data_IF_220294959275
#
_entry.id   IF_220294959275
#
_cell.length_a   1.000
_cell.length_b   1.000
_cell.length_c   1.000
_cell.angle_alpha   90.00
_cell.angle_beta   90.00
_cell.angle_gamma   90.00
#
_symmetry.space_group_name_H-M   'P 1'
#
loop_
_entity.id
_entity.type
_entity.pdbx_description
1 polymer ?
#
# COMPACT_ATOMS: atom_id res chain seq x y z
N UNK A 1 10.69 -1.12 -14.51
CA UNK A 1 9.98 -2.36 -14.94
C UNK A 1 9.12 -1.93 -15.94
N UNK A 2 9.25 -3.00 -16.99
CA UNK A 2 8.13 -3.28 -18.13
C UNK A 2 7.26 -3.47 -17.71
N UNK A 3 5.98 -2.96 -18.28
CA UNK A 3 4.51 -3.01 -17.95
C UNK A 3 4.47 -4.73 -18.56
N UNK A 4 4.90 -5.19 -19.39
CA UNK A 4 4.79 -6.60 -19.62
C UNK A 4 5.56 -7.78 -18.74
N UNK A 5 6.48 -7.31 -17.92
CA UNK A 5 7.24 -7.90 -17.22
C UNK A 5 6.68 -8.15 -15.65
N UNK A 6 5.75 -7.20 -15.42
CA UNK A 6 4.75 -7.02 -14.35
C UNK A 6 3.34 -8.01 -14.82
N UNK A 7 2.95 -8.25 -15.91
CA UNK A 7 1.88 -9.03 -15.89
C UNK A 7 2.14 -10.27 -15.54
N UNK A 8 3.32 -10.84 -15.52
CA UNK A 8 3.27 -12.26 -14.83
C UNK A 8 4.00 -12.41 -13.57
N UNK A 9 4.01 -11.60 -13.11
CA UNK A 9 4.30 -11.52 -11.54
C UNK A 9 2.84 -11.69 -10.79
N UNK A 10 3.32 -12.03 -9.26
CA UNK A 10 1.88 -12.10 -8.70
C UNK A 10 2.28 -10.39 -7.82
N UNK A 11 0.58 -9.46 -7.72
CA UNK A 11 0.53 -8.71 -7.56
C UNK A 11 -0.36 -8.73 -6.24
N UNK A 12 -0.17 -8.01 -5.49
CA UNK A 12 -0.47 -7.97 -3.64
C UNK A 12 -0.64 -6.46 -3.33
N UNK A 13 -1.39 -5.87 -3.26
CA UNK A 13 -1.88 -4.85 -2.67
C UNK A 13 -2.39 -4.13 -1.25
N UNK A 14 -2.27 -3.23 -0.49
CA UNK A 14 -3.20 -2.94 0.63
C UNK A 14 -4.33 -2.74 0.38
N UNK A 15 -4.48 -1.89 -0.24
CA UNK A 15 -5.75 -1.13 -0.19
C UNK A 15 -6.08 -0.57 -1.47
N UNK A 16 -6.80 -1.93 -2.74
CA UNK A 16 -7.26 -0.75 -3.82
C UNK A 16 -8.06 0.16 -3.95
N UNK A 17 -8.74 -0.07 -3.16
CA UNK A 17 -9.75 1.35 -3.40
C UNK A 17 -9.20 2.30 -3.19
N UNK A 18 -8.61 2.72 -2.71
CA UNK A 18 -7.53 3.83 -2.60
C UNK A 18 -6.94 4.45 -4.03
N UNK A 19 -6.96 3.11 -4.82
CA UNK A 19 -6.19 3.52 -6.45
C UNK A 19 -7.07 3.65 -7.24
N UNK A 20 -8.62 3.69 -6.95
CA UNK A 20 -9.67 3.41 -7.21
C UNK A 20 -10.08 5.14 -7.82
N UNK A 21 -10.02 5.49 -6.15
CA UNK A 21 -10.50 6.82 -5.61
C UNK A 21 -9.43 7.91 -6.25
N UNK A 22 -7.98 7.45 -6.34
CA UNK A 22 -7.26 8.88 -7.06
C UNK A 22 -6.63 8.40 -8.14
N UNK A 23 -6.90 7.17 -8.57
CA UNK A 23 -6.93 7.19 -10.24
C UNK A 23 -7.42 8.24 -11.29
N UNK A 24 -8.47 8.34 -11.06
CA UNK A 24 -10.15 8.45 -11.65
C UNK A 24 -9.79 10.15 -11.55
N UNK A 25 -9.30 11.22 -10.88
CA UNK A 25 -9.84 12.52 -10.89
C UNK A 25 -9.05 13.75 -11.74
N UNK A 26 -7.95 12.88 -12.60
CA UNK A 26 -7.07 14.19 -13.41
C UNK A 26 -7.73 14.18 -15.23
N UNK A 27 -8.17 15.22 -15.68
CA UNK A 27 -7.98 15.11 -17.30
C UNK A 27 -6.67 15.87 -17.30
N UNK A 28 -5.90 16.39 -16.21
CA UNK A 28 -4.37 16.82 -15.89
C UNK A 28 -3.33 15.62 -15.74
N UNK A 29 -4.15 14.28 -15.77
CA UNK A 29 -3.20 13.30 -15.75
C UNK A 29 -2.11 12.40 -17.19
N UNK A 30 -2.09 13.79 -17.79
CA UNK A 30 -1.51 13.26 -18.77
C UNK A 30 -0.12 14.39 -19.30
N UNK A 31 0.20 14.24 -19.73
CA UNK A 31 2.10 15.21 -19.69
C UNK A 31 1.66 15.29 -21.38
N UNK A 32 2.33 16.53 -21.82
CA UNK A 32 2.51 17.39 -22.82
C UNK A 32 2.60 16.18 -24.08
N UNK A 33 3.35 15.57 -23.64
CA UNK A 33 3.59 14.18 -24.62
C UNK A 33 2.41 12.53 -24.97
N UNK A 34 1.08 13.46 -23.74
CA UNK A 34 0.35 12.25 -23.76
C UNK A 34 0.65 11.03 -22.81
N UNK A 35 1.82 11.15 -22.02
CA UNK A 35 1.93 10.15 -21.47
C UNK A 35 1.59 10.73 -19.74
N UNK A 36 0.78 9.39 -19.27
CA UNK A 36 0.16 9.37 -18.15
C UNK A 36 1.23 10.09 -16.56
N UNK A 37 0.54 11.51 -16.21
CA UNK A 37 1.64 11.48 -15.14
C UNK A 37 1.41 10.74 -13.87
N UNK A 38 2.70 10.38 -13.29
CA UNK A 38 2.62 9.27 -12.17
C UNK A 38 2.06 10.28 -11.16
N UNK A 39 1.02 9.92 -10.25
CA UNK A 39 0.98 10.18 -8.83
C UNK A 39 1.52 10.10 -7.88
N UNK A 40 2.89 9.33 -7.74
CA UNK A 40 3.63 8.51 -6.82
C UNK A 40 2.89 7.83 -5.58
N UNK A 41 1.72 6.95 -6.00
CA UNK A 41 1.12 6.08 -5.95
C UNK A 41 1.62 4.67 -5.96
N UNK A 42 2.24 3.73 -5.31
CA UNK A 42 3.38 2.75 -5.69
C UNK A 42 2.13 1.41 -6.70
N UNK A 43 1.25 1.55 -5.96
CA UNK A 43 -0.06 0.50 -6.82
C UNK A 43 -0.42 1.32 -8.01
N UNK A 44 -0.46 2.42 -8.53
CA UNK A 44 -0.97 3.13 -9.89
C UNK A 44 -0.45 2.42 -11.02
N UNK A 45 0.17 1.75 -11.04
CA UNK A 45 0.65 0.87 -12.14
C UNK A 45 -0.45 -0.16 -12.60
N UNK A 46 -0.76 -0.75 -11.60
CA UNK A 46 -1.55 -1.95 -11.14
C UNK A 46 -2.63 -1.40 -11.81
N UNK A 47 -3.62 -0.19 -11.53
CA UNK A 47 -4.77 0.55 -11.53
C UNK A 47 -4.42 0.76 -13.30
N UNK A 48 -3.36 1.43 -14.06
CA UNK A 48 -3.58 1.41 -15.11
C UNK A 48 -3.67 0.34 -15.88
N UNK A 49 -3.02 -0.42 -15.67
CA UNK A 49 -2.72 -2.29 -16.05
C UNK A 49 -4.01 -2.87 -16.56
N UNK A 50 -5.00 -2.48 -15.22
CA UNK A 50 -6.72 -2.92 -15.36
C UNK A 50 -6.92 -2.11 -16.34
N UNK A 51 -7.00 -0.69 -16.37
CA UNK A 51 -7.91 0.35 -17.48
C UNK A 51 -7.52 -0.15 -19.01
N UNK A 52 -6.34 -0.13 -18.86
CA UNK A 52 -5.50 -0.68 -20.13
C UNK A 52 -5.67 -2.23 -20.70
N UNK A 53 -6.62 -2.93 -19.70
CA UNK A 53 -7.07 -4.62 -20.46
C UNK A 53 -5.45 -5.67 -20.36
N UNK A 54 -4.86 -5.38 -19.29
CA UNK A 54 -3.52 -5.90 -19.28
C UNK A 54 -3.36 -7.07 -18.59
N UNK A 55 -4.07 -6.89 -17.13
CA UNK A 55 -4.48 -7.48 -16.42
C UNK A 55 -6.13 -7.05 -16.26
N UNK A 56 -6.32 -7.89 -15.34
CA UNK A 56 -7.83 -8.27 -14.99
C UNK A 56 -7.78 -7.50 -13.32
N UNK A 57 -8.64 -7.19 -12.56
CA UNK A 57 -8.95 -6.76 -11.10
C UNK A 57 -8.58 -7.69 -10.41
N UNK A 58 -9.23 -9.41 -10.54
CA UNK A 58 -8.99 -10.48 -9.71
C UNK A 58 -7.72 -11.20 -9.82
N UNK A 59 -7.00 -10.65 -10.60
CA UNK A 59 -5.39 -11.15 -10.52
C UNK A 59 -4.92 -10.21 -9.71
N UNK A 60 -5.23 -9.19 -8.89
CA UNK A 60 -4.58 -8.81 -7.61
C UNK A 60 -5.05 -8.67 -6.15
N UNK A 61 -3.89 -9.45 -5.82
CA UNK A 61 -4.23 -10.08 -4.21
C UNK A 61 -4.16 -9.00 -3.09
N UNK A 62 -5.13 -8.72 -2.40
CA UNK A 62 -5.48 -8.01 -1.32
C UNK A 62 -4.45 -8.71 -0.17
N UNK A 63 -3.84 -7.78 0.64
CA UNK A 63 -2.77 -8.37 1.59
C UNK A 63 -3.55 -8.59 2.83
N UNK A 64 -4.80 -8.00 3.17
CA UNK A 64 -5.98 -8.54 4.39
C UNK A 64 -6.09 -9.51 4.07
N UNK A 65 -6.83 -10.09 2.66
CA UNK A 65 -7.32 -11.40 2.61
C UNK A 65 -5.82 -12.49 2.84
N UNK A 66 -4.97 -12.42 2.23
CA UNK A 66 -3.89 -13.10 2.96
C UNK A 66 -3.64 -13.47 4.35
N UNK A 67 -3.57 -12.38 5.05
CA UNK A 67 -3.09 -12.48 6.22
C UNK A 67 -4.22 -13.28 7.14
N UNK A 68 -5.66 -13.03 6.33
CA UNK A 68 -6.91 -13.79 7.14
C UNK A 68 -6.85 -14.92 6.50
N UNK A 69 -6.00 -15.60 5.99
CA UNK A 69 -5.81 -16.95 5.39
C UNK A 69 -7.02 -16.72 3.60
N UNK A 70 -8.06 -16.47 3.48
CA UNK A 70 -8.45 -16.28 2.82
C UNK A 70 -7.81 -16.91 1.53
N UNK A 71 -5.93 -16.54 1.10
CA UNK A 71 -5.54 -16.57 -0.39
C UNK A 71 -4.13 -16.66 0.20
N UNK A 72 -3.56 -17.85 -0.16
CA UNK A 72 -2.32 -18.39 0.45
C UNK A 72 -1.36 -17.04 0.17
N UNK A 73 -0.11 -17.23 1.07
CA UNK A 73 1.08 -16.36 1.15
C UNK A 73 1.81 -16.59 -0.31
N UNK A 74 3.04 -16.62 -0.06
CA UNK A 74 4.22 -17.07 -0.73
C UNK A 74 3.85 -18.64 -1.10
N UNK A 75 3.99 -18.83 -2.06
CA UNK A 75 4.09 -20.70 -2.55
C UNK A 75 4.85 -21.26 -2.99
N UNK A 76 6.12 -20.44 -2.91
CA UNK A 76 7.52 -21.32 -2.85
C UNK A 76 8.57 -19.72 -3.26
N UNK A 77 9.94 -20.69 -2.37
CA UNK A 77 10.99 -19.44 -2.88
C UNK A 77 11.02 -18.93 -4.27
N UNK A 78 10.74 -19.35 -5.35
CA UNK A 78 11.43 -18.73 -6.70
C UNK A 78 10.02 -17.92 -6.84
N UNK A 79 8.47 -17.78 -6.23
CA UNK A 79 7.57 -16.91 -7.16
C UNK A 79 8.13 -15.72 -6.58
N UNK A 80 8.02 -14.67 -7.42
CA UNK A 80 8.28 -13.30 -7.13
C UNK A 80 6.89 -12.98 -7.25
N UNK A 81 6.87 -12.09 -6.10
CA UNK A 81 5.61 -11.01 -5.58
C UNK A 81 5.61 -9.75 -5.82
N UNK A 82 5.26 -8.75 -6.55
CA UNK A 82 5.12 -7.44 -6.09
C UNK A 82 4.36 -7.12 -4.94
N UNK A 83 4.60 -6.41 -3.92
CA UNK A 83 3.63 -5.90 -3.33
C UNK A 83 3.70 -4.55 -2.97
N UNK A 84 2.19 -3.81 -3.45
CA UNK A 84 2.31 -2.21 -3.43
C UNK A 84 1.80 -2.09 -1.87
N UNK A 85 2.29 -1.09 -1.20
CA UNK A 85 2.23 -0.70 -0.05
C UNK A 85 2.24 1.19 0.15
N UNK A 86 1.17 1.43 0.23
CA UNK A 86 1.05 2.97 0.55
C UNK A 86 1.08 3.44 1.60
N UNK A 87 0.93 2.86 2.52
CA UNK A 87 0.76 2.82 4.32
C UNK A 87 -0.36 3.41 4.60
N UNK A 88 -0.54 3.28 6.02
CA UNK A 88 -2.39 3.10 6.69
C UNK A 88 -2.54 3.48 7.66
N UNK A 89 -2.92 5.16 8.25
CA UNK A 89 -2.28 5.36 9.40
C UNK A 89 -2.98 5.05 10.43
N UNK A 90 -4.15 3.65 10.38
CA UNK A 90 -4.44 2.68 11.36
C UNK A 90 -2.88 1.54 11.83
N UNK A 91 -2.67 1.41 10.70
CA UNK A 91 -1.50 0.54 11.03
C UNK A 91 -0.36 1.37 11.53
N UNK A 92 0.03 2.53 12.02
CA UNK A 92 1.29 3.23 12.45
C UNK A 92 0.25 3.24 14.27
N UNK A 93 -1.05 4.01 14.37
CA UNK A 93 -0.99 3.61 15.21
C UNK A 93 -1.61 2.34 16.10
N UNK A 94 -1.80 1.57 15.35
CA UNK A 94 -1.77 -0.07 15.72
C UNK A 94 -0.52 -0.60 16.46
N UNK A 95 0.52 -0.18 15.28
CA UNK A 95 1.95 -0.57 15.96
C UNK A 95 2.34 0.49 16.95
N UNK A 96 1.82 1.70 16.89
CA UNK A 96 2.47 2.78 18.13
C UNK A 96 1.90 2.53 19.56
N UNK A 97 0.90 2.19 19.51
CA UNK A 97 0.15 1.49 20.27
C UNK A 97 0.74 -0.10 21.09
N UNK A 98 0.97 -0.68 20.43
CA UNK A 98 1.62 -2.14 20.80
C UNK A 98 2.99 -1.52 21.53
N UNK A 99 3.89 -0.80 20.50
CA UNK A 99 5.13 -0.60 20.91
C UNK A 99 5.31 0.02 22.60
N UNK A 100 4.28 1.45 22.60
CA UNK A 100 4.18 2.24 23.39
C UNK A 100 3.90 0.93 25.21
N UNK A 101 2.71 0.53 24.89
CA UNK A 101 2.59 -0.42 25.58
C UNK A 101 3.36 -1.72 26.10
N UNK A 102 3.95 -2.23 25.20
CA UNK A 102 5.97 -2.81 25.46
C UNK A 102 6.20 -2.07 26.49
N UNK A 103 6.43 -0.99 25.92
CA UNK A 103 8.22 -0.13 26.00
C UNK A 103 7.49 0.44 27.96
N UNK A 104 5.98 0.83 28.03
CA UNK A 104 5.70 0.94 29.15
C UNK A 104 6.00 -0.12 30.06
N UNK A 105 5.26 -1.31 29.85
CA UNK A 105 5.54 -2.70 30.45
C UNK A 105 6.97 -2.93 30.68
N UNK A 106 7.55 -3.21 30.25
CA UNK A 106 9.07 -3.72 30.69
C UNK A 106 9.81 -2.17 31.27
N UNK A 107 9.66 -1.39 31.10
CA UNK A 107 10.24 0.11 31.30
C UNK A 107 11.37 0.79 30.74
N UNK A 108 10.98 0.38 29.72
CA UNK A 108 11.89 0.70 28.54
C UNK A 108 11.52 2.08 27.89
N UNK A 109 12.65 3.29 27.64
CA UNK A 109 12.44 4.37 27.36
C UNK A 109 12.69 5.75 28.31
N UNK A 110 12.62 6.82 27.87
CA UNK A 110 12.55 7.86 28.79
C UNK A 110 11.06 9.08 28.58
N UNK A 111 10.45 9.02 29.71
CA UNK A 111 9.36 10.09 29.82
C UNK A 111 9.96 11.33 29.94
N UNK A 112 9.62 11.95 28.80
CA UNK A 112 9.78 13.69 28.19
C UNK A 112 8.31 14.18 28.37
N UNK A 113 8.54 15.26 29.68
CA UNK A 113 7.60 16.37 28.98
C UNK A 113 7.34 16.86 28.18
N UNK A 114 6.20 17.24 27.01
CA UNK A 114 6.02 17.74 25.82
C UNK A 114 5.74 19.35 26.09
N UNK A 115 5.23 19.71 26.97
CA UNK A 115 4.16 20.90 27.60
C UNK A 115 4.33 20.96 28.87
N UNK A 116 3.95 22.44 29.44
CA UNK A 116 3.06 22.64 30.90
C UNK A 116 1.46 22.81 30.72
N UNK A 117 1.05 23.17 29.73
CA UNK A 117 0.23 23.58 29.41
C UNK A 117 -0.67 23.61 28.15
N UNK A 118 -2.06 23.17 27.81
CA UNK A 118 -2.27 22.77 26.37
C UNK A 118 -2.39 24.26 26.01
N UNK A 119 -2.10 24.85 25.03
CA UNK A 119 -2.62 26.23 23.93
C UNK A 119 -3.65 26.16 23.85
N UNK A 120 -4.69 27.26 24.36
CA UNK A 120 -5.50 27.49 24.03
C UNK A 120 -5.79 28.07 22.81
#
# INVERSE_FOLDING_TARGET
>A
MDKKELVGIRKVVDNWKMYEEYGIEDEEGYDENGMRKATGCMGEEFYYMVEDGLITRDSIDHLGEIIRGKKPGRKSDDEIIFVAIEGMPIEDVAWGSEIYRNAVDHGIGTQLKIWDHSSR
#
